data_IF_326873217029
#
_entry.id   IF_326873217029
#
_cell.length_a   1.000
_cell.length_b   1.000
_cell.length_c   1.000
_cell.angle_alpha   90.00
_cell.angle_beta   90.00
_cell.angle_gamma   90.00
#
_symmetry.space_group_name_H-M   'P 1'
#
loop_
_entity.id
_entity.type
_entity.pdbx_description
1 polymer ?
#
# COMPACT_ATOMS: atom_id res chain seq x y z
N UNK A 1 14.34 5.66 0.49
CA UNK A 1 14.01 5.51 -0.93
C UNK A 1 13.62 6.57 -1.80
N UNK A 2 14.03 6.67 -3.19
CA UNK A 2 13.27 8.20 -3.60
C UNK A 2 12.27 7.41 -5.10
N UNK A 3 10.89 7.56 -5.02
CA UNK A 3 10.27 7.55 -6.24
C UNK A 3 9.69 8.90 -7.01
N UNK A 4 9.79 8.34 -8.33
CA UNK A 4 9.70 9.66 -9.45
C UNK A 4 8.38 9.21 -10.21
N UNK A 5 7.44 9.54 -9.76
CA UNK A 5 5.72 9.44 -10.55
C UNK A 5 4.64 9.83 -10.18
N UNK A 6 3.64 8.49 -10.37
CA UNK A 6 2.61 8.94 -9.76
C UNK A 6 2.09 7.85 -8.25
N UNK A 7 1.09 7.88 -8.52
CA UNK A 7 0.83 6.76 -6.77
C UNK A 7 1.20 5.23 -6.95
N UNK A 8 1.17 4.77 -8.21
CA UNK A 8 1.37 3.42 -8.70
C UNK A 8 3.17 3.15 -8.93
N UNK A 9 3.98 4.60 -9.12
CA UNK A 9 5.27 4.47 -8.95
C UNK A 9 5.86 3.94 -7.30
N UNK A 10 5.14 5.01 -6.55
CA UNK A 10 5.46 4.72 -4.99
C UNK A 10 5.07 3.53 -4.94
N UNK A 11 4.00 2.78 -4.82
CA UNK A 11 3.49 1.46 -4.39
C UNK A 11 4.23 0.67 -4.94
N UNK A 12 4.54 0.55 -6.41
CA UNK A 12 5.55 -0.41 -6.62
C UNK A 12 6.77 -0.47 -6.08
N UNK A 13 7.29 0.91 -5.86
CA UNK A 13 8.97 0.87 -5.05
C UNK A 13 8.10 0.06 -3.52
N UNK A 14 7.70 0.69 -2.72
CA UNK A 14 7.46 -0.14 -1.58
C UNK A 14 7.29 -1.31 -1.68
N UNK A 15 6.61 -2.01 -2.81
CA UNK A 15 6.61 -3.83 -2.48
C UNK A 15 7.51 -4.09 -2.77
N UNK A 16 8.93 -3.30 -3.62
CA UNK A 16 9.96 -3.27 -4.17
C UNK A 16 10.55 -3.46 -2.54
N UNK A 17 10.27 -3.02 -1.39
CA UNK A 17 11.55 -3.17 -0.13
C UNK A 17 10.90 -4.62 0.38
N UNK A 18 9.50 -4.73 -0.06
CA UNK A 18 9.29 -6.56 1.22
C UNK A 18 9.79 -6.51 2.19
N UNK A 19 9.21 -5.03 2.78
CA UNK A 19 9.23 -5.28 4.41
C UNK A 19 10.47 -4.59 4.89
N UNK A 20 11.35 -4.13 4.16
CA UNK A 20 12.29 -3.22 4.79
C UNK A 20 12.02 -2.30 5.23
N UNK A 21 12.79 -1.56 5.96
CA UNK A 21 12.05 -0.57 6.59
C UNK A 21 13.07 0.87 5.92
N UNK A 22 12.81 1.17 5.42
CA UNK A 22 13.57 2.40 5.46
C UNK A 22 12.12 4.12 4.48
N UNK A 23 12.63 4.52 4.70
CA UNK A 23 11.95 5.92 4.52
C UNK A 23 11.74 6.03 2.88
N UNK A 24 10.63 6.18 2.40
CA UNK A 24 10.20 6.47 0.97
C UNK A 24 9.64 7.80 1.18
N UNK A 25 10.10 8.11 -0.21
CA UNK A 25 9.65 9.76 -0.53
C UNK A 25 9.19 9.50 -2.47
N UNK A 26 8.30 10.08 -2.36
CA UNK A 26 7.50 10.24 -3.59
C UNK A 26 7.35 11.61 -4.29
N UNK A 27 7.97 11.71 -5.33
CA UNK A 27 7.89 13.21 -6.42
C UNK A 27 7.04 12.69 -7.22
N UNK A 28 6.15 13.89 -7.21
CA UNK A 28 4.90 13.82 -8.63
C UNK A 28 5.79 13.90 -9.76
N UNK A 29 4.98 12.93 -10.73
CA UNK A 29 5.74 13.18 -12.37
C UNK A 29 4.73 14.33 -12.94
N UNK A 30 3.92 14.49 -12.77
CA UNK A 30 2.65 15.33 -13.46
C UNK A 30 1.29 15.24 -12.85
N UNK A 31 0.72 14.33 -12.09
CA UNK A 31 -0.15 13.47 -12.23
C UNK A 31 -0.85 13.69 -10.36
N UNK A 32 -1.57 14.69 -10.29
CA UNK A 32 -2.07 14.90 -8.90
C UNK A 32 -3.10 13.51 -8.34
N UNK A 33 -2.22 12.57 -7.40
CA UNK A 33 -2.58 11.54 -6.56
C UNK A 33 -3.36 11.58 -5.27
N UNK A 34 -4.16 10.71 -4.73
CA UNK A 34 -4.19 10.20 -3.22
C UNK A 34 -2.96 10.20 -2.21
N UNK A 35 -2.20 9.98 -2.71
CA UNK A 35 -0.62 9.84 -1.83
C UNK A 35 -0.05 11.23 -1.81
N UNK A 36 0.09 11.35 -0.94
CA UNK A 36 1.28 12.67 -0.44
C UNK A 36 2.62 12.21 -1.02
N UNK A 37 2.58 13.10 -2.18
CA UNK A 37 4.03 12.97 -3.40
C UNK A 37 4.55 14.61 -2.94
N UNK A 38 5.51 14.76 -2.80
CA UNK A 38 5.86 16.56 -3.64
C UNK A 38 6.08 16.62 -4.41
N UNK A 39 5.57 17.61 -4.84
CA UNK A 39 5.39 18.37 -6.40
C UNK A 39 6.68 18.34 -6.70
N UNK A 40 6.87 18.04 -8.20
CA UNK A 40 8.31 18.10 -9.09
C UNK A 40 8.94 19.37 -8.68
N UNK A 41 8.51 20.28 -8.78
CA UNK A 41 9.15 21.58 -8.43
C UNK A 41 9.44 21.80 -7.30
N UNK A 42 9.66 21.38 -6.00
CA UNK A 42 10.07 20.97 -5.12
C UNK A 42 11.44 20.11 -4.30
N UNK A 43 11.80 19.26 -6.10
CA UNK A 43 12.90 18.35 -6.56
C UNK A 43 13.67 19.11 -5.45
N UNK A 44 14.81 20.02 -5.56
CA UNK A 44 15.81 20.11 -4.88
C UNK A 44 15.69 20.75 -3.02
N UNK A 45 14.56 21.17 -2.67
CA UNK A 45 14.48 21.12 -1.30
C UNK A 45 14.06 19.44 -0.60
N UNK A 46 13.71 18.62 -1.44
CA UNK A 46 13.43 17.12 -0.87
C UNK A 46 14.80 16.90 -0.75
N UNK A 47 15.63 16.45 -2.06
CA UNK A 47 17.33 16.58 -1.81
C UNK A 47 18.02 17.13 -0.59
N UNK A 48 17.82 18.63 -0.79
CA UNK A 48 18.41 19.26 0.68
C UNK A 48 18.22 18.83 2.19
N UNK A 49 16.73 18.78 1.90
CA UNK A 49 16.15 18.25 3.21
C UNK A 49 16.48 16.30 3.52
N UNK A 50 17.09 15.71 2.55
CA UNK A 50 17.30 14.51 2.46
C UNK A 50 18.62 14.42 3.44
N UNK A 51 19.67 15.89 2.46
CA UNK A 51 21.11 15.61 3.17
C UNK A 51 20.68 16.52 4.32
N UNK A 52 20.29 16.94 4.68
CA UNK A 52 20.27 17.81 6.66
C UNK A 52 19.57 17.22 7.56
N UNK A 53 19.20 16.07 6.50
CA UNK A 53 17.76 15.46 7.86
C UNK A 53 16.77 15.84 8.57
N UNK A 54 16.36 17.04 7.30
CA UNK A 54 15.40 18.15 8.22
C UNK A 54 14.12 17.74 7.01
N UNK A 55 13.69 16.31 7.49
CA UNK A 55 12.20 15.25 6.51
C UNK A 55 11.35 14.83 8.50
N UNK A 56 10.32 15.62 8.04
CA UNK A 56 9.18 15.28 8.85
C UNK A 56 8.86 13.38 8.39
N UNK A 57 9.37 12.19 9.13
CA UNK A 57 8.64 10.76 8.62
C UNK A 57 7.47 10.63 9.02
N UNK A 58 6.14 10.38 8.41
CA UNK A 58 5.14 9.77 8.54
C UNK A 58 5.22 8.59 9.15
N UNK A 59 4.74 7.79 9.89
CA UNK A 59 4.88 5.90 10.01
C UNK A 59 3.68 5.72 9.25
N UNK A 60 3.08 4.84 8.43
CA UNK A 60 1.87 3.87 7.52
C UNK A 60 2.29 2.86 7.82
N UNK A 61 1.00 1.92 8.02
CA UNK A 61 0.97 0.67 8.48
C UNK A 61 0.72 0.01 6.91
N UNK A 62 1.05 -1.22 7.11
CA UNK A 62 1.64 -2.34 5.80
C UNK A 62 0.41 -3.43 6.02
N UNK A 63 -0.40 -3.94 5.50
CA UNK A 63 -0.70 -5.03 5.70
C UNK A 63 0.73 -6.65 5.20
N UNK A 64 0.83 -7.01 6.01
CA UNK A 64 1.42 -8.54 5.89
C UNK A 64 0.81 -9.70 5.30
N UNK A 65 1.08 -10.35 4.27
CA UNK A 65 0.26 -11.31 3.73
C UNK A 65 0.95 -12.55 3.88
N UNK A 66 0.68 -14.00 4.46
CA UNK A 66 1.67 -14.82 4.52
C UNK A 66 0.73 -15.59 3.86
N UNK A 67 1.18 -17.23 3.82
CA UNK A 67 0.04 -18.40 3.54
C UNK A 67 0.54 -18.58 1.92
N UNK A 68 0.34 -17.81 1.30
CA UNK A 68 0.44 -17.84 -0.57
C UNK A 68 1.33 -18.61 -1.18
N UNK A 69 2.50 -19.34 -0.41
CA UNK A 69 3.68 -19.83 -0.86
C UNK A 69 5.03 -19.64 0.14
N UNK A 70 6.28 -19.23 0.45
CA UNK A 70 7.32 -19.48 0.69
C UNK A 70 7.67 -17.98 1.58
N UNK A 71 7.08 -17.07 0.16
CA UNK A 71 7.37 -15.46 0.34
C UNK A 71 6.65 -14.76 0.59
N UNK A 72 6.51 -14.03 2.25
CA UNK A 72 5.60 -12.91 3.25
C UNK A 72 5.38 -11.62 1.75
N UNK A 73 4.14 -10.97 1.55
CA UNK A 73 4.08 -9.87 0.40
C UNK A 73 3.42 -8.98 1.30
N UNK A 74 3.75 -8.09 1.20
CA UNK A 74 3.74 -6.23 1.84
C UNK A 74 2.49 -5.76 0.65
N UNK A 75 1.28 -5.05 1.42
CA UNK A 75 0.55 -4.03 0.81
C UNK A 75 0.45 -2.33 1.62
N UNK A 76 0.82 -1.72 0.98
CA UNK A 76 0.54 -0.19 1.41
C UNK A 76 -1.19 -0.34 1.67
N UNK A 77 -1.81 -0.27 0.43
CA UNK A 77 -3.05 0.14 0.47
C UNK A 77 -4.09 -1.27 0.83
N UNK A 78 -4.01 -1.59 0.02
CA UNK A 78 -4.85 -2.90 -0.35
C UNK A 78 -4.70 -3.92 -0.16
N UNK A 79 -5.33 -5.59 0.02
CA UNK A 79 -5.13 -6.78 -0.53
C UNK A 79 -6.46 -7.63 -0.93
N UNK A 80 -6.72 -7.57 -2.26
CA UNK A 80 -7.65 -8.00 -2.87
C UNK A 80 -7.75 -9.40 -3.18
N UNK A 81 -9.02 -10.47 -2.34
CA UNK A 81 -8.98 -11.74 -2.76
C UNK A 81 -10.57 -11.93 -3.44
N UNK A 82 -10.00 -12.74 -4.92
CA UNK A 82 -11.17 -12.30 -5.95
C UNK A 82 -10.96 -13.62 -6.79
N UNK A 83 -12.72 -14.10 -6.78
CA UNK A 83 -13.02 -14.81 -7.95
C UNK A 83 -12.03 -15.36 -8.95
N UNK A 84 -11.90 -16.73 -9.45
CA UNK A 84 -11.68 -16.33 -10.98
C UNK A 84 -12.49 -17.41 -11.79
N UNK A 85 -13.22 -16.99 -12.44
CA UNK A 85 -14.60 -17.53 -13.31
C UNK A 85 -15.98 -16.61 -12.70
N UNK A 86 -17.28 -17.63 -13.09
CA UNK A 86 -18.27 -16.92 -13.15
C UNK A 86 -19.11 -17.57 -11.92
N UNK A 87 -18.13 -18.60 -10.79
CA UNK A 87 -18.74 -18.89 -9.72
C UNK A 87 -18.59 -18.14 -8.42
N UNK A 88 -19.29 -17.45 -7.58
CA UNK A 88 -19.13 -16.75 -6.26
C UNK A 88 -18.03 -17.70 -5.81
N UNK A 89 -17.19 -17.07 -4.77
CA UNK A 89 -16.66 -18.20 -3.69
C UNK A 89 -17.12 -17.57 -2.37
N UNK A 90 -16.58 -18.47 -1.61
CA UNK A 90 -16.77 -18.35 0.42
C UNK A 90 -15.59 -18.24 1.03
N UNK A 91 -15.97 -17.12 1.62
CA UNK A 91 -14.65 -16.91 2.33
C UNK A 91 -14.86 -16.65 3.83
N UNK A 92 -14.14 -17.49 4.22
CA UNK A 92 -14.32 -17.43 5.82
C UNK A 92 -13.29 -16.60 5.96
N UNK A 93 -13.52 -15.85 7.59
CA UNK A 93 -13.29 -14.66 7.86
C UNK A 93 -13.16 -15.19 9.52
N UNK A 94 -11.58 -14.97 10.14
CA UNK A 94 -11.26 -14.65 11.09
C UNK A 94 -10.20 -14.25 11.95
N UNK A 95 -10.62 -13.95 12.97
CA UNK A 95 -9.47 -12.37 14.04
C UNK A 95 -9.26 -12.57 14.71
N UNK A 96 -7.77 -13.12 15.06
CA UNK A 96 -7.18 -13.23 16.43
C UNK A 96 -8.10 -15.24 16.58
N UNK A 97 -8.02 -15.86 16.14
CA UNK A 97 -8.57 -16.90 16.10
C UNK A 97 -10.35 -17.41 16.02
N UNK A 98 -11.43 -15.70 16.19
CA UNK A 98 -12.47 -15.58 16.38
C UNK A 98 -13.06 -15.47 15.12
N UNK A 99 -14.20 -16.31 14.44
CA UNK A 99 -14.66 -16.11 13.52
C UNK A 99 -15.65 -14.83 13.88
N UNK A 100 -15.64 -14.40 12.38
CA UNK A 100 -16.07 -13.49 12.11
C UNK A 100 -17.29 -13.22 11.57
N UNK A 101 -17.09 -13.67 10.34
CA UNK A 101 -18.15 -13.62 9.57
C UNK A 101 -17.69 -14.89 8.15
N UNK A 102 -18.61 -15.51 7.65
CA UNK A 102 -18.97 -16.11 5.73
C UNK A 102 -18.91 -14.79 4.96
N UNK A 103 -18.24 -14.55 3.95
CA UNK A 103 -18.62 -13.65 2.68
C UNK A 103 -18.35 -14.52 1.39
N UNK A 104 -20.15 -14.44 1.11
CA UNK A 104 -20.31 -15.18 0.00
C UNK A 104 -20.58 -14.31 -1.16
N UNK A 105 -19.35 -14.06 -2.34
CA UNK A 105 -19.63 -13.01 -3.42
C UNK A 105 -18.39 -12.88 -4.53
N UNK A 106 -18.14 -11.93 -5.08
CA UNK A 106 -17.15 -11.84 -6.08
C UNK A 106 -15.69 -12.08 -5.58
N UNK A 107 -15.88 -11.82 -3.98
CA UNK A 107 -14.55 -11.33 -3.37
C UNK A 107 -14.55 -10.39 -2.05
N UNK A 108 -13.38 -10.08 -1.25
CA UNK A 108 -13.32 -9.59 0.04
C UNK A 108 -11.83 -8.96 -0.54
N UNK A 109 -11.77 -7.32 0.09
CA UNK A 109 -11.04 -6.41 0.06
C UNK A 109 -10.52 -6.28 1.50
N UNK A 110 -9.20 -6.31 1.64
CA UNK A 110 -9.25 -6.19 3.19
C UNK A 110 -7.63 -4.87 3.10
N UNK A 111 -8.07 -3.37 3.54
CA UNK A 111 -7.24 -2.38 3.54
C UNK A 111 -6.75 -2.18 4.66
N UNK A 112 -5.64 -1.10 4.68
CA UNK A 112 -4.40 -0.46 5.51
C UNK A 112 -5.73 0.70 5.77
N UNK A 113 -5.47 1.60 6.54
CA UNK A 113 -5.64 3.00 7.00
C UNK A 113 -5.99 4.33 5.70
N UNK A 114 -4.71 3.43 4.98
CA UNK A 114 -4.05 4.28 3.74
C UNK A 114 -4.92 3.71 2.52
N UNK A 115 -5.20 2.74 2.88
CA UNK A 115 -5.48 2.34 1.37
C UNK A 115 -7.72 2.21 1.46
N UNK A 116 -7.89 2.75 2.61
CA UNK A 116 -9.47 2.64 2.98
C UNK A 116 -10.05 3.40 1.75
N UNK A 117 -9.39 4.78 1.77
CA UNK A 117 -10.11 5.90 0.86
C UNK A 117 -10.29 5.47 -0.85
N UNK A 118 -9.99 4.39 -1.24
CA UNK A 118 -10.08 3.69 -2.16
C UNK A 118 -11.00 2.75 -2.51
N UNK A 119 -11.23 1.73 -2.12
CA UNK A 119 -12.06 0.86 -2.31
C UNK A 119 -13.46 0.93 -1.20
N UNK A 120 -13.01 1.29 -0.58
CA UNK A 120 -14.03 1.12 1.21
C UNK A 120 -14.77 1.91 1.50
N UNK A 121 -15.10 3.18 0.25
CA UNK A 121 -15.85 3.86 0.30
C UNK A 121 -17.43 3.93 -0.09
#
# INVERSE_FOLDING_TARGET
MVCYGGDGTLLEGVQRLNGVDIPVIGINGGHLGFLALAPRENIKEVFEGIADGNLNLEQRDMLCIEGLGQEKLYALNEVSIQRLGASMISIEATIDGNSVATYNGDGVIISTPTGSTAYSL
#
